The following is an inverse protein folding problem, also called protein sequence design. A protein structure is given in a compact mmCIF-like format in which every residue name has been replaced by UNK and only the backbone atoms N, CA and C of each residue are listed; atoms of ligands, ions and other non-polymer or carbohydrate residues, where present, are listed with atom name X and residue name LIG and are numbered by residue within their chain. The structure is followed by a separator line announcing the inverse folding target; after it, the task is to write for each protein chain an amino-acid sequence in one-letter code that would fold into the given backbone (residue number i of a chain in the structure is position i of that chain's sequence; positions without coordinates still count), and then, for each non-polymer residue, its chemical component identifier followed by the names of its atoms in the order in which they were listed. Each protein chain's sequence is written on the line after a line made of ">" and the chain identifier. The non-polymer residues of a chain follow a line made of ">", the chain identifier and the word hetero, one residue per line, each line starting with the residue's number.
data_IF_320611292763
#
_entry.id   IF_320611292763
#
_cell.length_a   1.000
_cell.length_b   1.000
_cell.length_c   1.000
_cell.angle_alpha   90.00
_cell.angle_beta   90.00
_cell.angle_gamma   90.00
#
_symmetry.space_group_name_H-M   'P 1'
#
loop_
_entity.id
_entity.type
_entity.pdbx_description
1 polymer ?
#
# COMPACT_ATOMS: atom_id res chain seq x y z
N UNK A 1 -26.07 -35.16 46.62
CA UNK A 1 -24.87 -35.38 45.62
C UNK A 1 -25.24 -35.28 44.62
N UNK A 2 -25.79 -34.70 43.54
CA UNK A 2 -25.37 -34.13 42.32
C UNK A 2 -24.58 -33.34 41.95
N UNK A 3 -23.45 -32.96 41.63
CA UNK A 3 -22.67 -31.79 40.89
C UNK A 3 -23.08 -31.91 39.70
N UNK A 4 -23.87 -30.46 39.33
CA UNK A 4 -24.24 -30.14 37.83
C UNK A 4 -22.82 -29.89 37.18
N UNK A 5 -22.22 -30.58 36.42
CA UNK A 5 -20.92 -30.41 36.08
C UNK A 5 -21.14 -29.21 34.64
N UNK A 6 -21.21 -28.17 34.62
CA UNK A 6 -21.02 -27.28 32.75
C UNK A 6 -19.73 -27.61 32.21
N UNK A 7 -20.39 -28.06 31.08
CA UNK A 7 -19.61 -28.63 29.51
C UNK A 7 -19.15 -27.30 29.69
N UNK A 8 -17.28 -27.30 29.83
CA UNK A 8 -16.68 -26.32 28.58
C UNK A 8 -16.90 -25.73 27.33
N UNK A 9 -17.29 -24.86 27.29
CA UNK A 9 -17.47 -23.71 25.79
C UNK A 9 -16.43 -24.11 25.08
N UNK A 10 -17.23 -24.46 23.76
CA UNK A 10 -16.15 -24.75 22.99
C UNK A 10 -14.79 -23.74 22.60
N UNK A 11 -13.71 -23.98 22.22
CA UNK A 11 -12.56 -23.04 22.10
C UNK A 11 -12.88 -21.95 21.18
N UNK A 12 -12.73 -20.35 21.15
CA UNK A 12 -13.20 -19.61 20.33
C UNK A 12 -12.40 -19.92 18.64
N UNK A 13 -13.05 -19.91 18.32
CA UNK A 13 -12.49 -20.13 16.61
C UNK A 13 -11.79 -18.62 16.72
N UNK A 14 -10.01 -18.75 16.69
CA UNK A 14 -8.98 -18.05 16.31
C UNK A 14 -8.98 -17.62 14.62
N UNK A 15 -9.48 -16.95 14.25
CA UNK A 15 -9.74 -16.53 13.15
C UNK A 15 -7.85 -16.83 12.57
N UNK A 16 -7.53 -17.58 11.69
CA UNK A 16 -6.29 -17.84 11.19
C UNK A 16 -6.01 -16.55 10.55
N UNK A 17 -5.40 -15.92 10.86
CA UNK A 17 -5.39 -14.45 10.05
C UNK A 17 -4.42 -14.96 8.94
N UNK A 18 -4.59 -14.12 7.47
CA UNK A 18 -3.62 -14.92 6.53
C UNK A 18 -2.30 -14.99 7.02
N UNK A 19 -1.47 -15.94 6.19
CA UNK A 19 0.20 -16.38 5.97
C UNK A 19 0.60 -14.69 6.01
N UNK A 20 0.13 -14.14 4.96
CA UNK A 20 0.39 -13.02 4.45
C UNK A 20 0.34 -11.66 5.51
N UNK A 21 -0.51 -11.70 6.21
CA UNK A 21 -1.18 -10.72 7.36
C UNK A 21 -0.30 -11.37 7.95
N UNK A 22 0.21 -12.41 8.89
CA UNK A 22 0.81 -12.63 9.67
C UNK A 22 2.45 -11.87 9.38
N UNK A 23 3.09 -11.80 8.40
CA UNK A 23 4.39 -11.30 8.15
C UNK A 23 4.24 -9.86 7.58
N UNK A 24 3.11 -8.95 8.00
CA UNK A 24 3.04 -7.53 8.25
C UNK A 24 2.64 -7.40 9.68
N UNK A 25 2.35 -8.11 10.50
CA UNK A 25 2.32 -8.19 11.70
C UNK A 25 4.04 -8.12 12.12
N UNK A 26 4.61 -9.17 11.72
CA UNK A 26 6.26 -9.30 12.22
C UNK A 26 7.34 -8.60 11.96
N UNK A 27 6.37 -7.50 11.84
CA UNK A 27 7.68 -6.10 12.03
C UNK A 27 7.22 -6.04 13.60
N UNK A 28 8.24 -7.02 14.12
CA UNK A 28 8.23 -6.57 15.72
C UNK A 28 9.34 -5.49 16.06
N UNK A 29 9.80 -4.97 14.87
CA UNK A 29 10.74 -3.86 15.48
C UNK A 29 10.04 -2.23 14.95
N UNK A 30 9.07 -2.31 14.64
CA UNK A 30 8.43 -1.07 14.93
C UNK A 30 8.09 -0.51 15.75
N UNK A 31 7.26 -1.33 16.51
CA UNK A 31 6.73 -0.92 17.82
C UNK A 31 7.50 -0.92 18.59
N UNK A 32 8.71 -0.88 18.96
CA UNK A 32 9.77 -0.69 19.90
C UNK A 32 10.21 0.07 19.83
N UNK A 33 10.43 1.03 18.46
CA UNK A 33 11.20 2.30 17.73
C UNK A 33 10.87 3.30 18.11
N UNK A 34 11.62 4.15 19.15
CA UNK A 34 11.40 5.39 19.79
C UNK A 34 11.10 6.33 18.74
N UNK A 35 11.49 6.26 17.02
CA UNK A 35 11.83 6.91 16.22
C UNK A 35 10.38 7.47 15.56
N UNK A 36 9.43 6.77 15.86
CA UNK A 36 8.46 6.84 14.38
C UNK A 36 6.70 6.89 16.22
N UNK A 37 5.96 7.23 16.04
CA UNK A 37 5.29 7.55 16.75
C UNK A 37 4.18 5.81 15.88
N UNK A 38 2.84 5.58 17.20
CA UNK A 38 3.02 4.41 16.45
C UNK A 38 1.46 4.58 14.94
N UNK A 39 1.11 6.13 14.52
CA UNK A 39 0.66 6.39 13.45
C UNK A 39 1.00 6.16 12.18
N UNK A 40 2.89 6.42 12.35
CA UNK A 40 3.80 6.28 11.21
C UNK A 40 3.60 5.00 11.21
N UNK A 41 3.88 4.07 12.06
CA UNK A 41 4.53 2.84 12.06
C UNK A 41 3.56 1.83 11.46
N UNK A 42 2.43 2.63 11.36
CA UNK A 42 0.86 2.15 10.84
C UNK A 42 1.13 2.04 9.15
N UNK A 43 2.04 3.52 8.80
CA UNK A 43 1.91 3.80 7.44
C UNK A 43 3.06 3.19 7.10
N UNK A 44 4.19 2.91 7.54
CA UNK A 44 5.26 1.82 6.88
C UNK A 44 4.81 0.74 6.91
N UNK A 45 4.20 0.22 8.02
CA UNK A 45 3.63 -1.78 7.87
C UNK A 45 2.60 -1.66 6.78
N UNK A 46 1.85 -0.98 6.48
CA UNK A 46 0.81 -0.85 5.01
C UNK A 46 1.80 -0.70 4.18
N UNK A 47 2.96 0.44 4.05
CA UNK A 47 3.63 0.24 2.87
C UNK A 47 4.23 -0.95 2.04
N UNK A 48 4.90 -1.97 3.51
CA UNK A 48 5.27 -2.91 3.57
C UNK A 48 4.14 -3.99 3.09
N UNK A 49 3.52 -4.26 3.24
CA UNK A 49 1.93 -5.36 3.15
C UNK A 49 1.90 -5.19 1.78
N UNK A 50 1.57 -3.85 1.50
CA UNK A 50 1.07 -3.55 0.05
C UNK A 50 2.32 -3.87 -0.98
N UNK A 51 3.48 -3.63 -0.88
CA UNK A 51 4.37 -3.99 -1.43
C UNK A 51 5.19 -5.42 -1.61
N UNK A 52 5.18 -6.10 -0.62
CA UNK A 52 4.90 -7.75 -0.86
C UNK A 52 3.87 -8.21 -1.39
N UNK A 53 2.69 -7.51 -0.81
CA UNK A 53 1.53 -8.41 -1.86
C UNK A 53 1.43 -7.92 -3.02
N UNK A 54 1.72 -6.97 -3.97
CA UNK A 54 1.74 -6.81 -5.35
C UNK A 54 2.91 -6.79 -5.81
N UNK A 55 4.35 -6.66 -5.49
CA UNK A 55 5.41 -6.36 -6.20
C UNK A 55 5.72 -8.21 -6.85
N UNK A 56 4.94 -9.06 -6.84
CA UNK A 56 4.88 -10.67 -7.25
C UNK A 56 6.35 -10.72 -7.99
N UNK A 57 6.89 -10.94 -7.55
CA UNK A 57 8.67 -11.09 -7.98
C UNK A 57 9.39 -10.09 -8.98
N UNK A 58 8.48 -8.99 -8.94
CA UNK A 58 8.94 -7.65 -10.02
C UNK A 58 10.46 -7.14 -9.54
N UNK A 59 10.60 -6.80 -8.39
CA UNK A 59 11.52 -6.24 -8.04
C UNK A 59 11.90 -6.69 -6.70
N UNK A 60 13.26 -6.84 -6.50
CA UNK A 60 13.60 -7.12 -4.88
C UNK A 60 12.70 -7.13 -3.96
N UNK A 61 12.99 -8.36 -2.71
CA UNK A 61 12.70 -8.19 -1.88
C UNK A 61 13.11 -7.16 -0.90
N UNK A 62 12.39 -5.75 -0.18
CA UNK A 62 12.98 -5.16 1.03
C UNK A 62 12.19 -4.65 1.47
N UNK A 63 12.45 -4.30 2.70
CA UNK A 63 11.94 -3.73 3.45
C UNK A 63 11.81 -2.11 4.03
N UNK A 64 10.52 -1.71 4.09
CA UNK A 64 10.42 0.14 4.11
C UNK A 64 10.72 0.89 5.64
N UNK A 65 11.43 0.85 6.18
CA UNK A 65 12.01 1.47 7.40
C UNK A 65 11.75 3.06 7.47
N UNK A 66 11.81 3.64 6.40
CA UNK A 66 11.90 5.11 6.48
C UNK A 66 10.92 5.66 5.30
N UNK A 67 10.54 6.73 5.59
CA UNK A 67 9.83 7.81 4.70
C UNK A 67 10.49 8.66 4.05
N UNK A 68 12.39 8.31 3.53
CA UNK A 68 13.11 9.29 2.30
C UNK A 68 13.84 8.33 1.59
N UNK A 69 15.18 7.74 2.00
CA UNK A 69 15.63 7.26 1.06
C UNK A 69 15.31 5.71 0.42
N UNK A 70 14.08 5.13 1.45
CA UNK A 70 13.58 4.01 0.36
C UNK A 70 12.36 4.51 -0.15
N UNK A 71 11.73 5.34 -0.56
CA UNK A 71 10.97 5.95 -1.27
C UNK A 71 10.85 6.44 -2.38
N UNK A 72 12.48 7.57 -2.24
CA UNK A 72 13.10 8.33 -3.37
C UNK A 72 12.93 7.52 -4.69
N UNK A 73 13.48 6.03 -5.16
CA UNK A 73 13.17 5.61 -6.19
C UNK A 73 12.02 5.32 -6.30
N UNK A 74 10.62 5.23 -6.02
CA UNK A 74 8.95 5.81 -6.23
C UNK A 74 8.62 4.58 -6.55
N UNK A 75 9.66 3.23 -6.54
CA UNK A 75 9.23 1.98 -6.56
C UNK A 75 8.27 1.42 -5.59
N UNK A 76 8.17 1.53 -4.31
CA UNK A 76 7.49 1.01 -3.45
C UNK A 76 6.34 1.80 -4.03
N UNK A 77 6.14 2.99 -4.13
CA UNK A 77 5.29 3.86 -4.20
C UNK A 77 4.05 3.48 -5.58
N UNK A 78 4.82 3.30 -6.09
CA UNK A 78 4.49 2.15 -8.18
C UNK A 78 3.58 1.27 -7.29
N UNK A 79 4.09 0.39 -6.76
CA UNK A 79 4.01 -1.21 -6.11
C UNK A 79 2.43 -0.89 -4.98
N UNK A 80 2.45 0.04 -4.84
CA UNK A 80 1.56 0.36 -3.87
C UNK A 80 0.27 0.83 -4.46
N UNK A 81 0.28 1.79 -5.71
CA UNK A 81 -0.51 2.49 -6.50
C UNK A 81 -1.04 1.42 -6.81
N UNK A 82 -0.32 0.31 -7.72
CA UNK A 82 -0.70 -0.42 -8.39
C UNK A 82 -1.65 -1.65 -7.91
N UNK A 83 -1.33 -2.04 -6.28
CA UNK A 83 -1.87 -2.95 -5.62
C UNK A 83 -3.65 -2.37 -5.55
N UNK A 84 -3.61 -1.23 -5.08
CA UNK A 84 -5.09 -0.82 -5.60
C UNK A 84 -5.90 -0.12 -6.59
N UNK A 85 -5.29 0.20 -8.37
CA UNK A 85 -5.47 0.30 -9.30
C UNK A 85 -4.11 -0.49 -10.28
N UNK A 86 -5.05 -1.96 -10.53
CA UNK A 86 -4.11 -2.63 -11.25
C UNK A 86 -4.06 -1.97 -12.88
N UNK A 87 -5.01 -1.24 -13.14
CA UNK A 87 -4.85 -0.84 -14.31
C UNK A 87 -4.46 0.80 -14.69
N UNK A 88 -3.69 1.11 -13.61
CA UNK A 88 -2.68 2.23 -14.08
C UNK A 88 -1.52 2.21 -14.57
N UNK A 89 -1.63 2.78 -15.86
CA UNK A 89 -0.36 2.43 -16.95
C UNK A 89 0.61 3.41 -16.65
N UNK A 90 0.73 4.78 -15.79
CA UNK A 90 1.64 5.46 -16.00
C UNK A 90 2.82 4.63 -14.73
N UNK A 91 2.42 3.57 -14.26
CA UNK A 91 3.41 3.00 -12.98
C UNK A 91 3.84 1.67 -13.65
N UNK A 92 3.68 1.70 -14.83
CA UNK A 92 3.77 0.14 -15.41
C UNK A 92 5.40 -0.26 -16.01
N UNK A 93 5.92 1.02 -15.87
CA UNK A 93 7.51 1.21 -16.88
C UNK A 93 8.41 1.51 -15.85
N UNK A 94 8.07 1.48 -14.55
CA UNK A 94 9.45 2.07 -13.88
C UNK A 94 11.01 2.02 -13.98
N UNK A 95 11.29 2.55 -14.21
CA UNK A 95 13.12 1.68 -13.52
C UNK A 95 13.55 1.81 -12.86
N UNK A 96 14.27 0.48 -12.70
CA UNK A 96 14.84 -0.31 -11.82
C UNK A 96 16.00 -1.35 -12.22
N UNK A 97 17.39 -1.28 -11.80
CA UNK A 97 17.87 -0.34 -10.45
C UNK A 97 18.10 0.97 -11.20
N UNK A 98 17.45 2.37 -9.69
CA UNK A 98 18.01 3.25 -9.96
C UNK A 98 19.46 3.68 -9.53
N UNK A 99 20.35 4.33 -10.62
CA UNK A 99 21.50 4.17 -10.91
C UNK A 99 22.19 5.77 -10.73
N UNK A 100 21.11 6.98 -11.55
CA UNK A 100 21.27 8.16 -11.76
C UNK A 100 20.70 8.70 -11.67
N UNK A 101 20.64 10.48 -11.20
CA UNK A 101 19.73 11.20 -10.73
C UNK A 101 18.23 11.06 -11.84
N UNK A 102 18.57 10.96 -13.31
CA UNK A 102 17.48 10.81 -14.24
C UNK A 102 16.43 9.57 -13.80
N UNK A 103 16.91 8.71 -13.33
CA UNK A 103 15.95 7.55 -13.29
C UNK A 103 15.08 7.81 -11.75
N UNK A 104 15.27 8.86 -10.84
CA UNK A 104 14.87 9.09 -9.89
C UNK A 104 13.60 10.01 -10.62
N UNK A 105 14.27 11.10 -11.14
CA UNK A 105 13.41 12.00 -11.74
C UNK A 105 12.28 11.65 -12.64
N UNK A 106 12.27 10.41 -13.75
CA UNK A 106 11.58 9.71 -14.26
C UNK A 106 10.79 8.99 -13.77
N UNK A 107 11.16 8.28 -12.78
CA UNK A 107 10.40 7.90 -11.72
C UNK A 107 8.85 8.00 -11.16
N UNK A 108 10.03 9.44 -10.44
CA UNK A 108 8.66 10.88 -9.74
C UNK A 108 7.78 11.00 -10.76
N UNK A 109 8.44 11.62 -12.30
CA UNK A 109 7.46 12.06 -13.04
C UNK A 109 5.93 10.67 -13.68
N UNK A 110 6.34 9.68 -12.95
CA UNK A 110 5.43 8.63 -13.26
C UNK A 110 4.49 8.45 -12.09
N UNK A 111 4.53 8.49 -10.78
CA UNK A 111 4.02 9.06 -9.56
C UNK A 111 3.03 10.12 -10.01
N UNK A 112 3.83 11.37 -10.23
CA UNK A 112 2.55 12.15 -10.69
C UNK A 112 1.57 12.17 -11.38
N UNK A 113 2.31 11.41 -13.20
CA UNK A 113 1.23 10.93 -13.98
C UNK A 113 0.08 9.85 -13.86
N UNK A 114 0.54 8.89 -12.54
CA UNK A 114 -0.36 8.02 -11.65
C UNK A 114 -1.53 8.52 -11.40
N UNK A 115 -1.38 9.37 -10.47
CA UNK A 115 -2.02 10.42 -9.51
C UNK A 115 -3.38 11.11 -10.69
N UNK A 116 -2.48 11.62 -11.63
CA UNK A 116 -3.39 12.30 -12.41
C UNK A 116 -4.24 11.51 -13.48
N UNK A 117 -3.82 10.32 -13.45
CA UNK A 117 -4.33 9.03 -14.16
C UNK A 117 -5.89 8.43 -13.17
N UNK A 118 -5.25 8.43 -11.83
CA UNK A 118 -6.60 8.10 -11.31
C UNK A 118 -7.12 8.78 -10.55
N UNK A 119 -7.31 10.60 -10.91
CA UNK A 119 -7.78 11.45 -10.53
C UNK A 119 -7.83 12.03 -9.15
N UNK A 120 -6.85 11.54 -8.51
CA UNK A 120 -5.84 12.16 -7.25
C UNK A 120 -5.63 13.46 -7.59
N UNK A 121 -5.50 14.40 -6.60
CA UNK A 121 -4.64 15.97 -6.84
C UNK A 121 -4.13 16.01 -4.91
N UNK A 122 -2.50 15.71 -5.14
CA UNK A 122 -1.71 16.63 -4.36
C UNK A 122 -0.63 17.40 -4.51
N UNK A 123 -0.56 18.37 -3.84
CA UNK A 123 0.36 19.45 -3.97
C UNK A 123 1.88 19.05 -3.77
N UNK A 124 2.28 17.87 -4.70
CA UNK A 124 3.49 17.15 -4.85
C UNK A 124 4.09 17.56 -5.95
N UNK A 125 5.73 17.69 -6.20
CA UNK A 125 6.37 17.97 -7.67
C UNK A 125 7.23 16.65 -7.73
N UNK A 126 8.02 16.71 -8.76
CA UNK A 126 8.83 15.25 -9.58
C UNK A 126 10.39 15.51 -8.27
N UNK A 127 10.69 16.75 -7.82
CA UNK A 127 11.69 16.96 -6.92
C UNK A 127 11.08 16.27 -5.41
N UNK A 128 10.42 16.87 -5.21
CA UNK A 128 10.18 16.56 -3.69
C UNK A 128 9.86 14.91 -3.21
N UNK A 129 9.65 13.93 -4.58
CA UNK A 129 10.01 12.86 -4.93
C UNK A 129 11.33 12.07 -4.54
N UNK A 130 11.86 12.59 -5.80
CA UNK A 130 13.23 12.12 -6.46
C UNK A 130 14.24 12.71 -5.02
N UNK A 131 14.07 13.37 -4.21
CA UNK A 131 14.91 14.34 -3.34
C UNK A 131 14.01 13.93 -1.36
N UNK A 132 12.95 12.75 -1.40
CA UNK A 132 12.45 12.54 -0.58
C UNK A 132 12.59 13.55 0.82
N UNK A 133 12.18 14.76 1.28
CA UNK A 133 11.69 14.66 2.42
C UNK A 133 11.34 14.04 3.68
N UNK A 134 11.38 13.66 4.53
CA UNK A 134 10.77 12.53 5.29
C UNK A 134 9.12 13.18 5.76
N UNK A 135 9.29 14.33 6.21
CA UNK A 135 7.96 14.78 6.49
C UNK A 135 6.85 15.09 5.60
N UNK A 136 6.99 15.71 4.24
CA UNK A 136 6.82 15.52 2.77
C UNK A 136 5.86 14.20 2.53
N UNK A 137 7.15 13.35 2.39
CA UNK A 137 7.00 11.78 2.00
C UNK A 137 6.04 11.32 3.25
N UNK A 138 5.67 11.52 4.29
CA UNK A 138 4.78 10.93 4.93
C UNK A 138 3.57 11.36 4.92
N UNK A 139 3.47 12.55 5.11
CA UNK A 139 2.12 13.36 3.99
C UNK A 139 1.50 13.11 3.24
N UNK A 140 2.36 12.72 2.07
CA UNK A 140 2.14 12.20 1.15
C UNK A 140 1.73 10.40 0.65
N UNK A 141 2.19 9.22 1.69
CA UNK A 141 1.82 8.29 1.84
C UNK A 141 0.27 8.38 3.24
N UNK A 142 0.68 9.43 4.07
CA UNK A 142 -1.11 9.42 4.67
C UNK A 142 -1.95 9.77 3.64
N UNK A 143 -1.42 10.43 2.30
CA UNK A 143 -3.03 10.83 1.88
C UNK A 143 -2.84 9.78 1.21
N UNK A 144 -2.16 9.02 0.10
CA UNK A 144 -2.34 7.70 -0.39
C UNK A 144 -3.10 6.65 0.54
N UNK A 145 -2.65 6.13 1.62
CA UNK A 145 -3.53 5.85 2.28
C UNK A 145 -4.81 6.11 2.41
N UNK A 146 -5.11 7.16 2.75
CA UNK A 146 -6.33 7.52 2.77
C UNK A 146 -7.45 7.56 2.05
N UNK A 147 -6.68 7.66 0.39
CA UNK A 147 -7.44 7.85 -0.35
C UNK A 147 -7.62 5.99 -1.71
N UNK A 148 -6.36 5.35 -1.38
CA UNK A 148 -6.55 4.52 -2.24
C UNK A 148 -7.04 3.01 -1.88
N UNK A 149 -7.66 2.67 -0.81
CA UNK A 149 -8.50 1.78 -0.25
C UNK A 149 -9.51 2.01 -0.96
N UNK A 150 -9.79 3.31 -1.54
CA UNK A 150 -11.57 3.37 -1.94
C UNK A 150 -11.61 2.87 -3.19
N UNK A 151 -10.40 3.06 -3.89
CA UNK A 151 -10.27 2.17 -5.38
C UNK A 151 -10.68 0.40 -4.92
N UNK A 152 -10.49 0.22 -4.13
CA UNK A 152 -11.21 -1.57 -4.45
C UNK A 152 -12.45 -1.77 -4.36
N UNK A 153 -12.98 -2.46 -4.87
CA UNK A 153 -14.43 -2.72 -5.17
C UNK A 153 -15.11 -3.50 -4.01
N UNK A 154 -15.77 -2.93 -3.14
CA UNK A 154 -16.55 -3.29 -1.98
C UNK A 154 -17.54 -4.02 -1.95
N UNK A 155 -17.94 -3.64 -2.77
CA UNK A 155 -20.02 -4.78 -3.23
C UNK A 155 -19.65 -4.37 -4.64
N UNK A 156 -20.33 -5.61 -4.92
CA UNK A 156 -20.64 -5.73 -6.77
C UNK A 156 -22.34 -5.37 -7.31
N UNK A 157 -22.64 -4.13 -7.45
CA UNK A 157 -24.02 -3.99 -7.91
C UNK A 157 -24.56 -4.50 -9.14
N UNK A 158 -25.15 -5.64 -8.92
CA UNK A 158 -25.58 -5.82 -10.62
C UNK A 158 -26.74 -5.31 -10.70
N UNK A 159 -26.52 -4.50 -12.19
CA UNK A 159 -27.64 -4.05 -12.69
C UNK A 159 -28.57 -4.59 -13.29
N UNK A 160 -29.51 -5.40 -13.20
CA UNK A 160 -30.52 -6.17 -13.70
C UNK A 160 -31.06 -4.90 -14.99
N UNK A 161 -30.79 -4.87 -15.65
CA UNK A 161 -31.27 -4.22 -17.09
C UNK A 161 -31.11 -5.19 -17.87
N UNK A 162 -32.26 -4.85 -18.96
CA UNK A 162 -32.37 -5.72 -19.69
C UNK A 162 -31.66 -5.01 -21.10
N UNK A 163 -30.57 -5.34 -21.65
CA UNK A 163 -29.54 -5.29 -22.82
C UNK A 163 -30.27 -5.58 -23.82
N UNK A 164 -30.47 -5.14 -24.89
CA UNK A 164 -31.26 -5.36 -25.91
C UNK A 164 -32.91 -5.16 -26.09
N UNK A 165 -33.62 -4.39 -25.10
CA UNK A 165 -35.13 -4.29 -25.92
C UNK A 165 -35.23 -3.26 -27.30
N UNK A 166 -34.34 -3.73 -28.71
CA UNK A 166 -35.12 -3.72 -29.82
C UNK A 166 -36.45 -2.75 -29.54
N UNK A 167 -36.84 -1.05 -29.88
CA UNK A 167 -37.68 -0.66 -30.52
C UNK A 167 -37.60 0.13 -31.62
#
# INVERSE_FOLDING_TARGET
>A
PIGEEAAPDPPGESKKVCPELQGAWDAKGLGDSNVYSVAESVLLRWLNFHFWRANKERYPDRKVACFDGDLDDSIVLSVVIQSHVPNCQAVQMMRYPCTSFDHYEENATHIIAALQEIGLTFPIQTSDISSAQPRDMLLFVMFLFQNLPHYVPKTVIVFSTLLGVNM
#
